data_IF_452765339645
#
_entry.id   IF_452765339645
#
_cell.length_a   1.000
_cell.length_b   1.000
_cell.length_c   1.000
_cell.angle_alpha   90.00
_cell.angle_beta   90.00
_cell.angle_gamma   90.00
#
_symmetry.space_group_name_H-M   'P 1'
#
loop_
_entity.id
_entity.type
_entity.pdbx_description
1 polymer ?
#
# COMPACT_ATOMS: atom_id res chain seq x y z
N UNK A 1 -8.78 -1.87 12.18
CA UNK A 1 -8.78 -2.90 10.59
C UNK A 1 -7.51 -2.70 10.36
N UNK A 2 -6.85 -4.18 10.25
CA UNK A 2 -4.92 -4.12 9.64
C UNK A 2 -5.25 -4.49 8.10
N UNK A 3 -4.64 -3.70 7.40
CA UNK A 3 -4.50 -3.42 5.75
C UNK A 3 -3.11 -3.57 5.67
N UNK A 4 -2.51 -4.76 4.78
CA UNK A 4 -1.12 -5.26 4.30
C UNK A 4 -1.05 -4.81 2.83
N UNK A 5 -0.30 -3.95 2.71
CA UNK A 5 0.79 -3.55 1.18
C UNK A 5 1.59 -4.64 1.15
N UNK A 6 1.90 -5.06 0.18
CA UNK A 6 2.22 -6.45 -0.59
C UNK A 6 2.97 -7.57 0.29
N UNK A 7 4.38 -6.87 0.19
CA UNK A 7 5.60 -8.11 1.23
C UNK A 7 5.00 -7.81 2.97
N UNK A 8 4.54 -6.72 3.37
CA UNK A 8 3.82 -6.84 3.95
C UNK A 8 3.59 -8.05 4.81
N UNK A 9 2.71 -8.50 3.91
CA UNK A 9 1.71 -9.48 4.62
C UNK A 9 2.71 -10.90 5.10
N UNK A 10 3.79 -11.00 4.81
CA UNK A 10 4.89 -12.13 5.70
C UNK A 10 5.34 -11.99 6.60
N UNK A 11 5.06 -10.66 7.14
CA UNK A 11 5.84 -10.47 8.62
C UNK A 11 4.03 -10.14 9.44
N UNK A 12 3.12 -10.17 8.97
CA UNK A 12 2.00 -10.10 9.87
C UNK A 12 1.19 -11.53 9.73
N UNK A 13 1.56 -12.24 9.12
CA UNK A 13 1.86 -14.19 9.46
C UNK A 13 2.43 -14.84 10.30
N UNK A 14 3.64 -14.04 10.15
CA UNK A 14 4.95 -14.51 11.21
C UNK A 14 4.61 -14.06 12.64
N UNK A 15 3.69 -13.17 12.63
CA UNK A 15 3.28 -12.54 14.01
C UNK A 15 2.09 -12.94 14.19
N UNK A 16 1.54 -14.10 13.68
CA UNK A 16 0.23 -14.27 13.92
C UNK A 16 -0.70 -13.24 13.54
N UNK A 17 -0.75 -12.66 13.17
CA UNK A 17 -1.91 -11.17 12.26
C UNK A 17 -2.09 -11.46 11.24
N UNK A 18 -3.94 -11.61 10.58
CA UNK A 18 -4.30 -11.85 9.46
C UNK A 18 -4.69 -10.45 9.33
N UNK A 19 -4.33 -9.59 8.34
CA UNK A 19 -4.72 -8.23 7.51
C UNK A 19 -6.07 -8.81 7.03
N UNK A 20 -6.85 -8.17 7.01
CA UNK A 20 -8.05 -7.62 6.49
C UNK A 20 -8.64 -7.90 5.00
N UNK A 21 -7.64 -6.87 4.99
CA UNK A 21 -7.60 -6.46 3.67
C UNK A 21 -5.65 -6.58 3.03
N UNK A 22 -5.39 -7.29 1.81
CA UNK A 22 -4.12 -6.83 1.49
C UNK A 22 -4.55 -5.99 -0.26
N UNK A 23 -3.02 -5.31 -0.33
CA UNK A 23 -3.01 -4.28 -1.15
C UNK A 23 -1.97 -5.03 -2.08
N UNK A 24 -2.09 -5.68 -3.56
CA UNK A 24 -0.79 -5.86 -3.49
C UNK A 24 -0.30 -5.70 -5.71
N UNK A 25 0.41 -5.33 -5.61
CA UNK A 25 0.76 -5.70 -7.30
C UNK A 25 1.34 -7.25 -7.61
N UNK A 26 1.86 -7.92 -6.11
CA UNK A 26 2.45 -9.42 -6.87
C UNK A 26 3.79 -9.39 -6.43
N UNK A 27 4.74 -8.32 -6.24
CA UNK A 27 5.79 -8.32 -6.18
C UNK A 27 6.51 -8.83 -5.08
N UNK A 28 5.59 -9.28 -3.98
CA UNK A 28 5.91 -9.82 -2.88
C UNK A 28 6.09 -11.19 -2.55
N UNK A 29 5.75 -11.75 -1.42
CA UNK A 29 5.84 -13.08 -1.14
C UNK A 29 4.05 -13.76 -2.19
N UNK A 30 4.11 -13.99 -3.15
CA UNK A 30 2.21 -14.34 -2.80
C UNK A 30 1.75 -15.60 -2.22
N UNK A 31 2.83 -16.54 -2.24
CA UNK A 31 2.66 -17.92 -1.14
C UNK A 31 2.17 -17.35 0.24
N UNK A 32 2.42 -15.97 0.64
CA UNK A 32 1.72 -15.38 1.99
C UNK A 32 0.52 -14.89 2.00
N UNK A 33 0.10 -14.31 0.76
CA UNK A 33 -0.86 -13.29 0.47
C UNK A 33 -2.29 -14.27 -0.18
N UNK A 34 -1.62 -15.61 -0.75
CA UNK A 34 -2.31 -16.83 -0.87
C UNK A 34 -3.32 -17.38 0.45
N UNK A 35 -2.09 -17.53 1.45
CA UNK A 35 -2.26 -18.07 2.58
C UNK A 35 -2.77 -17.26 3.52
N UNK A 36 -2.82 -15.76 3.36
CA UNK A 36 -3.61 -15.08 4.27
C UNK A 36 -5.48 -14.56 3.70
N UNK A 37 -5.70 -14.63 2.27
CA UNK A 37 -6.23 -14.94 1.77
C UNK A 37 -7.25 -15.95 2.06
N UNK A 38 -6.49 -17.43 2.42
CA UNK A 38 -7.29 -18.26 2.76
C UNK A 38 -7.83 -18.41 3.97
N UNK A 39 -7.08 -18.09 4.85
CA UNK A 39 -7.57 -17.26 6.03
C UNK A 39 -8.80 -16.23 6.24
N UNK A 40 -8.95 -15.63 5.40
CA UNK A 40 -10.34 -14.66 5.31
C UNK A 40 -9.82 -13.10 4.77
N UNK A 41 -8.58 -12.88 4.55
CA UNK A 41 -8.08 -11.71 3.88
C UNK A 41 -8.58 -11.47 2.40
N UNK A 42 -9.55 -9.88 2.50
CA UNK A 42 -9.60 -9.97 0.78
C UNK A 42 -8.42 -9.00 -0.03
N UNK A 43 -8.30 -9.44 -1.08
CA UNK A 43 -7.56 -9.08 -1.84
C UNK A 43 -7.92 -8.06 -2.79
N UNK A 44 -7.12 -6.52 -2.94
CA UNK A 44 -6.91 -5.95 -3.77
C UNK A 44 -5.79 -5.87 -4.63
N UNK A 45 -6.02 -6.30 -5.70
CA UNK A 45 -5.40 -6.92 -6.58
C UNK A 45 -4.56 -5.78 -7.94
N UNK A 46 -3.53 -4.65 -7.51
CA UNK A 46 -3.38 -4.11 -8.61
C UNK A 46 -3.13 -4.19 -9.90
N UNK A 47 -3.54 -4.00 -10.88
CA UNK A 47 -3.32 -4.39 -12.11
C UNK A 47 -2.19 -3.10 -12.87
N UNK A 48 -0.36 -3.30 -13.28
CA UNK A 48 0.02 -2.24 -13.53
C UNK A 48 0.50 -2.76 -14.94
N UNK A 49 1.29 -2.12 -16.10
CA UNK A 49 1.85 -2.02 -17.26
C UNK A 49 2.93 -3.38 -17.57
N UNK A 50 3.31 -4.24 -16.81
CA UNK A 50 4.43 -5.18 -16.93
C UNK A 50 3.65 -6.20 -15.79
N UNK A 51 2.99 -6.12 -15.03
CA UNK A 51 2.67 -7.24 -14.55
C UNK A 51 1.47 -8.18 -14.80
N UNK A 52 1.14 -7.94 -15.97
CA UNK A 52 -0.19 -9.11 -16.67
C UNK A 52 0.29 -10.62 -16.44
N UNK A 53 1.79 -10.78 -16.82
CA UNK A 53 2.20 -12.12 -16.56
C UNK A 53 1.77 -12.87 -14.97
N UNK A 54 2.54 -12.02 -14.78
CA UNK A 54 2.14 -12.15 -12.50
C UNK A 54 0.79 -12.74 -12.42
N UNK A 55 -0.27 -11.80 -12.94
CA UNK A 55 -1.70 -11.82 -12.67
C UNK A 55 -2.27 -12.99 -13.37
N UNK A 56 -1.71 -13.54 -14.86
CA UNK A 56 -2.46 -14.96 -15.42
C UNK A 56 -2.09 -16.23 -14.60
N UNK A 57 -1.04 -15.71 -14.21
CA UNK A 57 -0.03 -17.02 -13.51
C UNK A 57 -1.08 -17.18 -11.99
N UNK A 58 -1.05 -16.06 -11.39
CA UNK A 58 -1.22 -16.20 -9.60
C UNK A 58 -3.05 -15.80 -9.64
N UNK A 59 -3.60 -15.05 -9.68
CA UNK A 59 -4.64 -14.54 -9.67
C UNK A 59 -5.81 -15.72 -9.62
N UNK A 60 -5.89 -16.96 -10.16
CA UNK A 60 -6.60 -17.14 -10.03
C UNK A 60 -6.37 -18.88 -8.96
N UNK A 61 -5.33 -18.47 -8.44
CA UNK A 61 -4.46 -19.48 -7.14
C UNK A 61 -5.07 -18.46 -5.51
N UNK A 62 -5.61 -17.40 -5.87
CA UNK A 62 -6.36 -16.94 -4.55
C UNK A 62 -7.84 -17.80 -4.09
N UNK A 63 -8.03 -18.45 -2.99
CA UNK A 63 -9.34 -18.96 -2.87
C UNK A 63 -10.40 -18.21 -2.26
N UNK A 64 -10.00 -16.70 -1.97
CA UNK A 64 -10.61 -16.39 -1.26
C UNK A 64 -11.19 -14.37 -2.47
N UNK A 65 -11.80 -13.87 -1.80
CA UNK A 65 -12.79 -12.61 -2.58
C UNK A 65 -11.14 -11.69 -3.43
N UNK A 66 -11.18 -11.49 -4.28
CA UNK A 66 -10.23 -10.50 -5.07
C UNK A 66 -11.02 -9.59 -5.62
N UNK A 67 -10.46 -8.38 -5.39
CA UNK A 67 -11.00 -7.11 -6.09
C UNK A 67 -9.57 -6.51 -7.22
N UNK A 68 -9.89 -6.49 -8.35
CA UNK A 68 -8.86 -5.93 -9.10
C UNK A 68 -9.16 -4.19 -9.17
N UNK A 69 -7.83 -3.58 -9.24
CA UNK A 69 -6.95 -2.32 -9.03
C UNK A 69 -6.55 -1.76 -10.27
N UNK A 70 -6.82 -0.33 -10.70
CA UNK A 70 -6.33 0.23 -11.84
C UNK A 70 -5.93 1.43 -11.35
N UNK A 71 -4.72 1.94 -11.99
CA UNK A 71 -4.32 3.24 -11.60
C UNK A 71 -4.46 4.27 -12.87
N UNK A 72 -4.80 3.78 -14.31
CA UNK A 72 -5.16 4.51 -15.47
C UNK A 72 -6.68 4.87 -15.80
N UNK A 73 -7.26 5.28 -16.89
CA UNK A 73 -8.54 5.74 -17.23
C UNK A 73 -9.71 4.93 -16.53
N UNK A 74 -11.02 5.40 -16.11
CA UNK A 74 -12.02 4.38 -15.41
C UNK A 74 -12.17 3.55 -16.25
N UNK A 75 -12.29 2.15 -15.35
CA UNK A 75 -12.79 0.64 -16.42
C UNK A 75 -13.91 0.36 -15.16
N UNK A 76 -14.91 -0.61 -16.03
CA UNK A 76 -15.56 -0.71 -15.52
C UNK A 76 -15.21 -1.85 -14.41
N UNK A 77 -16.18 -2.29 -13.25
CA UNK A 77 -15.46 -3.26 -12.76
C UNK A 77 -13.97 -3.69 -11.46
N UNK A 78 -13.39 -2.25 -12.10
CA UNK A 78 -12.06 -2.21 -11.47
C UNK A 78 -12.25 -0.85 -10.30
N UNK A 79 -11.18 -0.90 -9.21
CA UNK A 79 -11.16 -0.38 -8.16
C UNK A 79 -10.44 0.85 -8.61
N UNK A 80 -10.41 1.68 -8.41
CA UNK A 80 -9.77 3.17 -8.69
C UNK A 80 -9.81 4.45 -7.80
N UNK A 81 -9.06 3.84 -6.59
CA UNK A 81 -8.60 5.06 -5.22
C UNK A 81 -7.76 5.66 -5.40
N UNK A 82 -6.84 5.75 -6.84
CA UNK A 82 -5.62 6.31 -6.67
C UNK A 82 -4.57 5.76 -5.86
N UNK A 83 -3.48 6.28 -5.98
CA UNK A 83 -1.85 6.00 -4.88
C UNK A 83 -1.32 4.89 -6.04
N UNK A 84 -0.10 5.33 -5.61
CA UNK A 84 1.44 4.69 -6.40
C UNK A 84 2.04 3.84 -6.48
N UNK A 85 2.18 3.57 -5.07
CA UNK A 85 2.43 1.96 -4.71
C UNK A 85 1.15 1.54 -3.50
N UNK A 86 1.51 0.24 -3.43
CA UNK A 86 0.55 -0.68 -2.67
C UNK A 86 0.09 0.20 -1.25
N UNK A 87 1.36 0.50 -0.71
CA UNK A 87 1.38 1.56 0.56
C UNK A 87 0.66 2.55 0.65
N UNK A 88 0.75 3.29 -0.50
CA UNK A 88 -0.31 4.72 -0.16
C UNK A 88 -1.66 4.38 -0.82
N UNK A 89 -2.13 3.44 -1.54
CA UNK A 89 -2.96 3.04 -2.37
C UNK A 89 -3.70 2.65 -1.25
N UNK A 90 -3.48 1.65 -0.36
CA UNK A 90 -3.57 1.47 0.77
C UNK A 90 -4.51 1.97 2.13
N UNK A 91 -3.47 3.64 1.66
CA UNK A 91 -3.97 4.35 2.77
C UNK A 91 -4.97 5.21 2.12
N UNK A 92 -5.26 5.19 0.90
CA UNK A 92 -6.05 6.05 -0.04
C UNK A 92 -7.93 5.08 0.29
N UNK A 93 -7.29 4.06 0.18
CA UNK A 93 -8.83 2.86 0.54
C UNK A 93 -8.84 2.90 1.35
N UNK A 94 -8.17 2.85 2.78
CA UNK A 94 -8.84 3.32 4.14
C UNK A 94 -9.37 4.75 4.20
N UNK A 95 -9.19 5.30 3.57
CA UNK A 95 -9.93 6.71 3.34
C UNK A 95 -11.21 6.62 3.06
N UNK A 96 -11.48 5.58 1.59
CA UNK A 96 -12.28 5.29 0.96
C UNK A 96 -13.25 4.71 1.39
N UNK A 97 -12.60 3.99 2.49
CA UNK A 97 -13.83 2.80 3.61
C UNK A 97 -13.83 3.93 4.48
N UNK A 98 -13.71 5.02 4.48
CA UNK A 98 -14.00 5.61 5.62
C UNK A 98 -13.55 6.19 7.31
N UNK A 99 -12.48 5.36 6.99
CA UNK A 99 -11.47 5.93 7.94
C UNK A 99 -11.53 7.09 8.64
N UNK A 100 -11.27 6.92 10.01
CA UNK A 100 -11.08 8.64 10.37
C UNK A 100 -10.06 8.67 10.71
N UNK A 101 -9.04 7.59 11.31
CA UNK A 101 -7.40 7.85 12.03
C UNK A 101 -6.78 6.23 11.16
N UNK A 102 -5.33 6.53 10.46
CA UNK A 102 -5.03 5.87 10.07
C UNK A 102 -3.40 5.83 10.42
N UNK A 103 -2.73 4.32 10.93
CA UNK A 103 -1.35 4.41 11.57
C UNK A 103 -0.65 3.12 10.49
N UNK A 104 0.45 4.28 10.26
CA UNK A 104 1.20 3.26 9.27
C UNK A 104 2.41 2.79 9.94
N UNK A 105 2.48 1.61 9.85
CA UNK A 105 3.88 0.90 10.69
C UNK A 105 4.87 0.30 9.30
N UNK A 106 5.92 0.78 9.78
CA UNK A 106 7.24 0.07 8.49
C UNK A 106 7.36 0.68 7.57
N UNK A 107 6.63 1.66 7.11
CA UNK A 107 6.70 3.31 6.34
C UNK A 107 8.12 3.91 6.43
N UNK A 108 8.89 3.77 5.87
CA UNK A 108 10.24 4.62 6.21
C UNK A 108 11.10 5.42 4.52
N UNK A 109 10.79 6.01 4.70
CA UNK A 109 10.56 6.91 2.86
C UNK A 109 12.17 7.76 2.83
N UNK A 110 13.09 7.23 3.85
CA UNK A 110 14.02 7.83 3.64
C UNK A 110 15.40 6.54 3.51
N UNK A 111 15.04 5.65 4.00
CA UNK A 111 15.92 4.05 3.79
C UNK A 111 15.21 3.15 3.13
N UNK A 112 15.79 2.59 1.74
CA UNK A 112 15.57 1.66 0.68
C UNK A 112 16.94 0.63 1.09
N UNK A 113 16.57 -0.32 1.77
CA UNK A 113 17.13 -1.82 1.29
C UNK A 113 17.85 -2.73 0.25
N UNK A 114 18.23 -1.51 -0.87
CA UNK A 114 18.13 -2.43 -2.04
C UNK A 114 19.58 -2.47 -2.76
N UNK A 115 19.99 -3.01 -2.52
CA UNK A 115 21.37 -3.17 -3.05
C UNK A 115 21.99 -2.40 -4.41
N UNK A 116 21.09 -2.79 -5.34
CA UNK A 116 21.19 -2.66 -6.66
C UNK A 116 21.08 -1.31 -6.76
N UNK A 117 21.85 -0.45 -7.28
CA UNK A 117 22.52 0.81 -7.37
C UNK A 117 20.48 1.79 -8.05
N UNK A 118 20.51 1.07 -8.99
CA UNK A 118 19.27 1.49 -10.05
C UNK A 118 17.93 1.24 -9.62
N UNK A 119 17.58 0.04 -9.14
CA UNK A 119 16.48 -0.23 -8.25
C UNK A 119 16.22 0.49 -7.78
N UNK A 120 17.16 0.71 -6.92
CA UNK A 120 17.14 1.52 -5.51
C UNK A 120 16.70 2.55 -5.89
N UNK A 121 17.15 3.62 -6.94
CA UNK A 121 16.97 4.73 -7.35
C UNK A 121 15.55 4.76 -7.47
N UNK A 122 15.81 3.67 -8.33
CA UNK A 122 13.60 3.81 -8.57
C UNK A 122 12.96 3.70 -7.87
N UNK A 123 13.28 3.23 -6.81
CA UNK A 123 12.59 2.93 -5.41
C UNK A 123 12.28 3.62 -4.48
N UNK A 124 13.73 4.87 -4.69
CA UNK A 124 13.43 6.10 -3.89
C UNK A 124 12.47 6.88 -4.55
N UNK A 125 12.39 7.17 -5.91
CA UNK A 125 11.48 7.92 -6.89
C UNK A 125 10.37 7.59 -6.59
N UNK A 126 9.86 6.28 -6.49
CA UNK A 126 8.56 5.66 -6.12
C UNK A 126 8.14 6.00 -4.77
N UNK A 127 9.08 5.95 -3.80
CA UNK A 127 8.36 6.61 -2.11
C UNK A 127 8.22 7.68 -2.00
N UNK A 128 9.28 9.08 -2.96
CA UNK A 128 9.09 10.51 -3.54
C UNK A 128 7.21 10.84 -3.63
N UNK A 129 6.89 10.06 -4.40
CA UNK A 129 5.74 9.90 -5.18
C UNK A 129 4.53 9.88 -3.91
N UNK A 130 4.69 8.50 -3.42
CA UNK A 130 3.79 7.79 -2.48
C UNK A 130 3.97 9.05 -1.07
N UNK A 131 5.12 9.50 -0.92
CA UNK A 131 5.13 10.63 0.24
C UNK A 131 4.20 11.85 0.03
N UNK A 132 4.42 12.12 -1.58
CA UNK A 132 3.73 12.99 -1.82
C UNK A 132 1.90 13.53 -1.67
N UNK A 133 1.38 11.91 -2.55
CA UNK A 133 0.42 11.58 -2.27
C UNK A 133 -0.68 11.21 -1.08
N UNK A 134 0.22 10.90 0.01
CA UNK A 134 -0.37 10.68 1.70
C UNK A 134 0.11 12.25 2.44
N UNK A 135 1.19 12.97 1.55
CA UNK A 135 0.91 14.36 2.07
C UNK A 135 -0.69 15.28 1.76
N UNK A 136 -1.19 14.93 0.59
CA UNK A 136 -2.19 15.51 -0.51
C UNK A 136 -3.40 14.88 0.30
N UNK A 137 -3.06 13.80 1.04
CA UNK A 137 -4.52 12.96 1.51
C UNK A 137 -4.48 13.42 3.20
N UNK A 138 -2.99 13.34 3.75
CA UNK A 138 -3.42 13.82 4.83
C UNK A 138 -3.78 15.91 5.21
N UNK A 139 -3.41 16.21 4.04
CA UNK A 139 -3.91 17.86 4.28
C UNK A 139 -5.34 18.01 3.48
N UNK A 140 -5.86 17.09 2.38
CA UNK A 140 -7.52 17.18 2.53
C UNK A 140 -8.50 16.77 4.55
N UNK A 141 -7.44 16.36 5.30
CA UNK A 141 -8.24 15.73 6.47
C UNK A 141 -9.64 14.97 6.62
N UNK A 142 -9.46 14.40 5.70
CA UNK A 142 -10.40 12.96 5.57
C UNK A 142 -10.10 12.15 6.71
N UNK A 143 -8.89 11.66 6.97
CA UNK A 143 -8.63 10.86 7.91
C UNK A 143 -7.33 11.53 8.62
N UNK A 144 -6.81 11.52 9.89
CA UNK A 144 -5.47 11.67 10.55
C UNK A 144 -4.78 10.86 10.24
N UNK A 145 -3.52 10.95 9.45
CA UNK A 145 -2.46 10.11 9.02
C UNK A 145 -1.46 10.19 10.20
N UNK A 146 -0.68 8.65 11.15
CA UNK A 146 0.12 8.97 11.78
C UNK A 146 1.25 8.21 11.79
N UNK A 147 2.55 8.32 11.56
CA UNK A 147 3.54 7.47 11.47
C UNK A 147 3.59 6.55 12.91
N UNK A 148 3.76 5.29 12.99
CA UNK A 148 3.59 4.33 13.59
C UNK A 148 5.39 3.70 13.80
N UNK A 149 6.04 4.30 14.90
CA UNK A 149 7.75 4.15 14.74
C UNK A 149 8.34 3.19 15.49
N UNK A 150 9.18 2.51 14.69
CA UNK A 150 9.76 1.28 15.70
C UNK A 150 10.23 1.24 17.00
N UNK A 151 10.48 2.15 17.62
CA UNK A 151 10.78 2.68 19.26
C UNK A 151 9.32 2.89 19.89
N UNK A 152 8.01 2.47 18.85
CA UNK A 152 6.43 2.48 19.96
C UNK A 152 6.14 4.45 19.42
N UNK A 153 6.55 5.27 19.49
CA UNK A 153 6.26 6.87 19.12
C UNK A 153 5.05 6.69 17.95
N UNK A 154 4.59 7.53 18.18
CA UNK A 154 3.32 8.27 17.12
C UNK A 154 3.37 9.61 16.46
N UNK A 155 3.81 9.62 15.39
CA UNK A 155 3.75 10.83 14.93
C UNK A 155 2.50 11.44 13.73
N UNK A 156 2.44 12.93 14.03
CA UNK A 156 1.37 12.76 12.89
C UNK A 156 1.98 13.03 11.52
N UNK A 157 1.30 12.77 10.11
CA UNK A 157 1.97 12.87 8.98
C UNK A 157 1.64 13.49 7.99
N UNK A 158 2.39 15.02 7.76
CA UNK A 158 1.67 16.06 6.91
C UNK A 158 1.24 17.15 7.70
N UNK A 159 1.52 17.37 9.49
CA UNK A 159 1.37 18.13 9.95
C UNK A 159 2.83 18.82 10.15
N UNK A 160 2.95 19.95 9.48
CA UNK A 160 4.06 20.69 9.28
C UNK A 160 4.96 21.03 8.16
N UNK A 161 4.33 20.25 7.33
CA UNK A 161 5.16 20.20 6.06
C UNK A 161 4.03 21.51 5.13
N UNK A 162 4.18 22.67 5.27
CA UNK A 162 3.95 23.88 5.20
C UNK A 162 5.26 24.24 4.06
N UNK A 163 5.87 23.61 2.91
CA UNK A 163 7.23 24.03 2.85
C UNK A 163 6.58 24.07 1.20
N UNK A 164 6.56 25.83 0.56
CA UNK A 164 7.05 26.31 -0.61
C UNK A 164 5.76 26.28 -1.67
N UNK A 165 4.98 26.45 -1.57
CA UNK A 165 4.38 26.78 -2.96
C UNK A 165 5.01 27.87 -3.65
N UNK A 166 5.85 27.77 -4.21
CA UNK A 166 6.63 28.73 -5.27
C UNK A 166 7.67 28.00 -6.06
N UNK A 167 7.88 27.84 -7.81
CA UNK A 167 7.32 29.09 -8.38
C UNK A 167 6.62 28.15 -9.97
#
# INVERSE_FOLDING_TARGET
MLIAADGATEPCLAASLVPAIIVTDLDGSVASEIAANRRGSRVVLHAHGDNRPTIEEWADQFPGEIMGSWAGSPRPRLLNVGGFTDGDRAVLLAEHLGATRILLWGFDFRRVDEPDPLRRARKLAKLAWARRILADAARRGRARIELWLRDGRREAYGVGEAESTTR
#
